data_IF_757992390333
#
_entry.id   IF_757992390333
#
_cell.length_a   1.000
_cell.length_b   1.000
_cell.length_c   1.000
_cell.angle_alpha   90.00
_cell.angle_beta   90.00
_cell.angle_gamma   90.00
#
_symmetry.space_group_name_H-M   'P 1'
#
loop_
_entity.id
_entity.type
_entity.pdbx_description
1 polymer ?
#
# COMPACT_ATOMS: atom_id res chain seq x y z
N UNK A 1 9.41 -2.07 -1.91
CA UNK A 1 7.85 -1.86 -2.32
C UNK A 1 7.21 -2.88 -3.46
N UNK A 2 6.57 -3.59 -3.28
CA UNK A 2 5.38 -4.50 -4.22
C UNK A 2 4.63 -3.77 -4.46
N UNK A 3 4.17 -3.11 -6.11
CA UNK A 3 3.10 -2.55 -6.40
C UNK A 3 2.31 -3.52 -7.74
N UNK A 4 0.85 -3.82 -7.35
CA UNK A 4 -0.06 -4.29 -8.56
C UNK A 4 -1.13 -2.93 -8.57
N UNK A 5 -1.06 -3.33 -9.90
CA UNK A 5 -1.98 -1.86 -10.32
C UNK A 5 -1.25 -1.36 -11.39
N UNK A 6 -1.94 0.27 -11.96
CA UNK A 6 -1.30 1.28 -12.61
C UNK A 6 -1.34 2.77 -12.47
N UNK A 7 -0.43 3.43 -12.28
CA UNK A 7 -0.77 4.99 -12.45
C UNK A 7 -1.18 5.54 -13.58
N UNK A 8 -2.02 6.45 -13.99
CA UNK A 8 -2.73 7.37 -14.95
C UNK A 8 -1.84 8.29 -14.89
N UNK A 9 -1.42 8.84 -13.93
CA UNK A 9 -0.56 10.14 -13.99
C UNK A 9 0.94 10.33 -13.59
N UNK A 10 1.89 9.01 -14.13
CA UNK A 10 3.03 8.94 -13.97
C UNK A 10 3.75 10.40 -14.62
N UNK A 11 3.86 10.24 -15.87
CA UNK A 11 4.75 11.67 -16.46
C UNK A 11 4.74 12.72 -15.70
N UNK A 12 3.53 13.27 -15.11
CA UNK A 12 3.00 14.16 -14.05
C UNK A 12 4.34 14.25 -12.95
N UNK A 13 4.03 13.21 -12.35
CA UNK A 13 4.68 12.69 -10.88
C UNK A 13 6.38 12.74 -11.32
N UNK A 14 6.54 12.25 -12.41
CA UNK A 14 8.13 12.18 -12.44
C UNK A 14 8.85 13.44 -12.42
N UNK A 15 8.10 14.29 -13.37
CA UNK A 15 8.42 15.94 -13.44
C UNK A 15 8.57 16.90 -12.24
N UNK A 16 7.07 16.31 -11.10
CA UNK A 16 7.32 17.03 -9.65
C UNK A 16 8.14 16.48 -8.85
N UNK A 17 8.54 15.17 -8.85
CA UNK A 17 9.81 14.16 -8.52
C UNK A 17 10.94 14.81 -8.82
N UNK A 18 11.26 15.20 -10.06
CA UNK A 18 12.47 15.79 -10.41
C UNK A 18 12.72 17.41 -9.72
N UNK A 19 11.71 18.19 -10.27
CA UNK A 19 11.68 19.30 -10.29
C UNK A 19 11.90 19.98 -8.78
N UNK A 20 10.64 19.18 -7.99
CA UNK A 20 10.67 19.86 -6.35
C UNK A 20 11.27 19.17 -5.64
N UNK A 21 10.79 17.57 -5.82
CA UNK A 21 11.28 16.78 -4.34
C UNK A 21 12.61 16.25 -5.03
N UNK A 22 13.48 16.72 -5.96
CA UNK A 22 14.76 16.72 -6.45
C UNK A 22 15.68 14.97 -6.51
N UNK A 23 14.22 14.36 -6.91
CA UNK A 23 14.63 13.00 -6.97
C UNK A 23 14.64 13.01 -8.85
N UNK A 24 15.54 11.42 -9.06
CA UNK A 24 15.70 11.19 -10.22
C UNK A 24 14.74 9.92 -10.66
N UNK A 25 13.93 9.44 -11.24
CA UNK A 25 13.61 8.22 -11.74
C UNK A 25 14.56 7.36 -12.78
N UNK A 26 14.70 6.38 -12.49
CA UNK A 26 15.82 5.64 -13.46
C UNK A 26 14.96 4.30 -14.51
N UNK A 27 13.83 4.78 -14.11
CA UNK A 27 12.66 3.23 -15.06
C UNK A 27 11.75 4.06 -15.18
N UNK A 28 10.96 3.56 -16.60
CA UNK A 28 9.33 3.62 -16.64
C UNK A 28 8.68 3.19 -15.95
N UNK A 29 9.18 2.17 -14.87
CA UNK A 29 7.87 1.25 -14.16
C UNK A 29 6.92 2.73 -13.33
N UNK A 30 5.68 2.26 -12.65
CA UNK A 30 5.38 3.30 -12.23
C UNK A 30 5.42 3.01 -11.00
N UNK A 31 5.61 1.64 -10.48
CA UNK A 31 6.08 1.41 -9.12
C UNK A 31 7.33 2.16 -8.37
N UNK A 32 8.63 2.27 -9.17
CA UNK A 32 9.57 3.00 -9.12
C UNK A 32 9.40 4.87 -8.68
N UNK A 33 7.97 5.25 -9.66
CA UNK A 33 7.61 6.66 -9.10
C UNK A 33 6.90 6.74 -7.60
N UNK A 34 5.54 5.31 -7.82
CA UNK A 34 5.26 5.48 -6.66
C UNK A 34 6.29 5.21 -5.36
N UNK A 35 7.21 4.10 -5.15
CA UNK A 35 8.28 4.27 -4.18
C UNK A 35 8.60 6.02 -3.58
N UNK A 36 9.47 6.53 -4.96
CA UNK A 36 9.67 7.69 -4.68
C UNK A 36 8.44 9.02 -3.99
N UNK A 37 7.17 9.04 -4.29
CA UNK A 37 6.62 9.64 -3.97
C UNK A 37 5.83 9.53 -2.20
N UNK A 38 5.92 7.95 -1.82
CA UNK A 38 6.06 7.38 -0.65
C UNK A 38 7.48 7.75 0.16
N UNK A 39 8.37 7.45 -0.55
CA UNK A 39 9.53 8.17 0.14
C UNK A 39 9.86 9.76 0.32
N UNK A 40 9.62 10.18 -0.35
CA UNK A 40 9.21 11.80 -0.60
C UNK A 40 8.04 12.11 0.52
N UNK A 41 6.71 11.69 0.67
CA UNK A 41 6.31 11.94 1.83
C UNK A 41 6.45 11.59 2.93
N UNK A 42 7.26 10.50 3.05
CA UNK A 42 7.72 10.14 4.45
C UNK A 42 8.83 10.69 5.04
N UNK A 43 9.83 11.47 3.77
CA UNK A 43 10.42 12.66 4.70
C UNK A 43 10.03 13.69 5.48
N UNK A 44 8.55 14.42 3.90
CA UNK A 44 8.25 15.44 5.11
C UNK A 44 7.91 15.48 6.31
N UNK A 45 7.64 14.28 7.01
CA UNK A 45 7.49 14.09 8.27
C UNK A 45 8.33 13.28 9.15
N UNK A 46 9.66 13.60 8.32
CA UNK A 46 10.89 12.54 9.21
C UNK A 46 11.25 13.63 10.35
N UNK A 47 11.25 12.76 11.66
CA UNK A 47 11.43 13.24 13.08
C UNK A 47 12.93 11.95 13.13
N UNK A 48 13.47 12.52 14.22
CA UNK A 48 14.89 11.35 14.89
C UNK A 48 14.28 10.42 15.10
N UNK A 49 12.95 10.38 15.55
CA UNK A 49 12.47 8.57 15.29
C UNK A 49 11.15 8.78 14.90
N UNK A 50 10.35 8.44 13.56
CA UNK A 50 9.61 8.11 13.06
C UNK A 50 8.09 7.29 13.51
N UNK A 51 7.21 7.75 13.47
CA UNK A 51 6.08 6.99 14.43
C UNK A 51 4.89 6.71 13.60
N UNK A 52 4.27 5.52 13.98
CA UNK A 52 2.81 5.36 13.28
C UNK A 52 2.03 6.16 12.47
N UNK A 53 2.39 7.19 13.16
CA UNK A 53 1.20 8.54 12.62
C UNK A 53 1.51 9.11 11.43
N UNK A 54 2.73 8.94 11.71
CA UNK A 54 4.05 9.73 10.28
C UNK A 54 3.98 8.87 9.29
N UNK A 55 3.54 7.38 8.93
CA UNK A 55 3.15 6.68 8.40
C UNK A 55 2.15 6.83 7.73
N UNK A 56 1.08 6.68 7.83
CA UNK A 56 -0.40 7.12 7.66
C UNK A 56 -0.34 8.47 7.10
N UNK A 57 0.26 10.00 7.68
CA UNK A 57 0.35 10.92 6.71
C UNK A 57 1.03 10.73 5.61
N UNK A 58 1.90 9.65 5.58
CA UNK A 58 2.96 9.36 4.31
C UNK A 58 2.00 9.12 3.24
N UNK A 59 0.93 8.14 3.40
CA UNK A 59 0.14 7.73 2.64
C UNK A 59 -0.88 8.32 2.38
N UNK A 60 -1.27 9.01 3.06
CA UNK A 60 -2.45 10.32 2.56
C UNK A 60 -2.05 11.58 1.72
N UNK A 61 -0.43 11.25 1.60
CA UNK A 61 0.47 11.96 0.69
C UNK A 61 0.35 11.50 -0.70
N UNK A 62 0.69 9.94 -0.61
CA UNK A 62 0.27 9.04 -1.81
C UNK A 62 -0.72 9.48 -2.43
N UNK A 63 -1.89 9.52 -1.92
CA UNK A 63 -3.42 9.07 -2.20
C UNK A 63 -3.78 10.72 -2.79
N UNK A 64 -2.94 11.63 -1.98
CA UNK A 64 -3.44 12.96 -2.72
C UNK A 64 -2.53 13.40 -4.15
N UNK A 65 -1.47 12.64 -4.26
CA UNK A 65 -0.70 12.85 -5.68
C UNK A 65 -1.16 12.13 -6.66
N UNK A 66 -0.89 10.82 -6.26
CA UNK A 66 -1.08 9.23 -7.32
C UNK A 66 -2.70 9.63 -8.03
N UNK A 67 -2.51 9.25 -9.01
CA UNK A 67 -3.77 8.56 -9.70
C UNK A 67 -3.84 7.52 -10.29
N UNK A 68 -5.23 6.69 -10.48
CA UNK A 68 -5.03 5.26 -10.92
C UNK A 68 -5.66 4.23 -9.87
N UNK A 69 -5.51 3.23 -10.57
CA UNK A 69 -5.46 2.06 -9.25
C UNK A 69 -4.51 1.31 -8.99
N UNK A 70 -4.21 1.00 -7.62
CA UNK A 70 -3.00 0.58 -6.69
C UNK A 70 -3.18 -0.18 -5.58
N UNK A 71 -2.38 -1.10 -5.03
CA UNK A 71 -2.72 -1.84 -4.05
C UNK A 71 -0.78 -2.36 -4.18
N UNK A 72 -0.65 -1.49 -2.93
CA UNK A 72 0.79 -1.86 -2.61
C UNK A 72 1.43 -2.02 -1.23
N UNK A 73 2.36 -2.71 -1.10
CA UNK A 73 3.46 -3.36 0.27
C UNK A 73 4.17 -2.74 0.06
N UNK A 74 5.12 -1.83 1.32
CA UNK A 74 6.47 -1.17 1.28
C UNK A 74 6.84 -1.78 2.82
N UNK A 75 7.81 -2.78 2.60
CA UNK A 75 9.05 -2.63 4.18
C UNK A 75 9.65 -0.97 4.10
N UNK A 76 9.23 -0.65 5.00
CA UNK A 76 10.32 0.65 5.96
C UNK A 76 11.48 -0.15 6.61
N UNK A 77 12.77 0.04 6.52
CA UNK A 77 13.48 -0.73 7.10
C UNK A 77 13.80 -0.09 8.73
N UNK A 78 13.77 -0.60 9.62
CA UNK A 78 14.18 -0.32 10.84
C UNK A 78 12.62 0.04 11.41
N UNK A 79 11.63 0.09 10.90
CA UNK A 79 9.94 0.59 11.49
C UNK A 79 8.97 -0.68 11.33
N UNK A 80 8.97 -1.61 10.08
CA UNK A 80 8.05 -2.16 9.85
C UNK A 80 7.46 -2.11 8.31
N UNK A 81 6.31 -2.85 8.05
CA UNK A 81 5.58 -3.19 7.03
C UNK A 81 4.44 -2.56 6.31
N UNK A 82 4.25 -1.63 5.60
CA UNK A 82 2.76 -0.92 5.25
C UNK A 82 2.18 -1.71 4.17
N UNK A 83 1.20 -1.61 4.01
CA UNK A 83 -0.10 -1.85 2.71
C UNK A 83 -0.77 -0.68 2.39
N UNK A 84 -1.41 -0.44 1.61
CA UNK A 84 -2.45 0.17 1.16
C UNK A 84 -2.55 0.53 -0.08
N UNK A 85 -4.52 0.44 -0.18
CA UNK A 85 -4.97 0.27 -1.48
C UNK A 85 -5.42 1.68 -1.70
N UNK A 86 -6.08 2.14 -3.14
CA UNK A 86 -6.27 2.83 -4.09
C UNK A 86 -7.46 3.10 -3.31
N UNK A 87 -7.84 5.00 -3.32
CA UNK A 87 -8.70 5.69 -2.67
C UNK A 87 -10.34 5.26 -3.35
N UNK A 88 -10.36 4.35 -4.30
CA UNK A 88 -11.71 3.93 -4.85
C UNK A 88 -11.84 2.03 -5.11
N UNK A 89 -10.63 1.71 -4.23
CA UNK A 89 -10.64 0.36 -4.28
C UNK A 89 -10.71 -0.62 -5.37
N UNK A 90 -9.92 -0.07 -6.31
CA UNK A 90 -9.83 -1.10 -7.91
C UNK A 90 -9.33 -1.99 -7.58
N UNK A 91 -7.99 -2.17 -6.93
CA UNK A 91 -7.22 -2.97 -6.68
C UNK A 91 -7.36 -4.20 -5.24
N UNK A 92 -7.32 -4.93 -5.31
CA UNK A 92 -7.48 -6.11 -4.48
C UNK A 92 -6.43 -6.19 -3.32
N UNK A 93 -7.00 -5.86 -2.47
CA UNK A 93 -5.63 -5.85 -1.21
C UNK A 93 -6.79 -7.05 -0.10
N UNK A 94 -6.15 -7.62 0.67
CA UNK A 94 -6.45 -8.43 2.13
C UNK A 94 -5.15 -8.30 2.86
N UNK A 95 -5.72 -8.86 4.11
CA UNK A 95 -4.75 -9.28 5.14
C UNK A 95 -4.95 -10.30 5.89
N UNK A 96 -4.39 -11.02 6.37
CA UNK A 96 -4.68 -12.24 7.64
C UNK A 96 -3.78 -12.25 8.46
N UNK A 97 -3.94 -13.36 9.47
CA UNK A 97 -3.08 -13.55 10.54
C UNK A 97 -2.75 -14.81 10.59
N UNK A 98 -1.44 -15.70 11.35
CA UNK A 98 -1.10 -16.88 11.84
C UNK A 98 -0.69 -16.31 13.08
N UNK A 99 -1.36 -17.35 13.81
CA UNK A 99 -0.73 -17.75 15.58
C UNK A 99 0.83 -18.79 15.53
N UNK A 100 1.42 -18.43 15.82
CA UNK A 100 2.79 -18.96 16.06
C UNK A 100 2.98 -19.48 17.48
N UNK A 101 4.36 -19.80 17.75
CA UNK A 101 5.16 -20.36 19.07
C UNK A 101 5.61 -18.44 19.67
N UNK A 102 6.01 -18.13 18.40
CA UNK A 102 6.28 -16.60 18.55
C UNK A 102 5.80 -15.55 18.70
N UNK A 103 4.57 -15.65 18.81
CA UNK A 103 3.51 -14.55 18.24
C UNK A 103 2.70 -14.47 16.98
N UNK A 104 1.81 -13.85 17.07
CA UNK A 104 1.12 -13.66 15.71
C UNK A 104 1.80 -13.01 14.53
N UNK A 105 1.83 -13.64 13.46
CA UNK A 105 2.21 -13.67 12.05
C UNK A 105 1.59 -12.63 11.51
N UNK A 106 1.59 -11.86 10.44
CA UNK A 106 0.80 -11.01 9.67
C UNK A 106 1.05 -11.27 7.89
N UNK A 107 -0.06 -11.63 7.19
CA UNK A 107 0.43 -11.55 5.56
C UNK A 107 -0.27 -10.47 5.27
N UNK A 108 -0.21 -9.90 4.06
CA UNK A 108 -1.18 -9.35 3.56
C UNK A 108 -0.42 -9.38 1.54
N UNK A 109 -1.90 -9.59 1.03
CA UNK A 109 -1.63 -10.60 -0.71
C UNK A 109 -2.91 -9.78 -1.64
N UNK A 110 -2.69 -9.50 -2.56
CA UNK A 110 -3.83 -9.30 -3.54
C UNK A 110 -4.92 -10.37 -3.40
N UNK A 111 -4.70 -11.23 -3.05
CA UNK A 111 -5.83 -12.57 -2.80
C UNK A 111 -5.70 -13.36 -1.66
N UNK A 112 -7.13 -13.62 -1.58
CA UNK A 112 -7.15 -14.79 -0.06
C UNK A 112 -6.52 -16.07 -0.48
N UNK A 113 -6.21 -16.89 -1.53
CA UNK A 113 -6.26 -17.66 -1.37
C UNK A 113 -4.67 -17.87 -1.52
N UNK A 114 -3.69 -17.04 -1.35
CA UNK A 114 -2.47 -16.56 -1.01
C UNK A 114 -2.42 -16.66 0.46
N UNK A 115 -3.62 -16.66 1.76
CA UNK A 115 -3.24 -16.53 2.73
C UNK A 115 -3.86 -17.81 2.78
N UNK A 116 -4.30 -18.45 2.66
CA UNK A 116 -4.84 -20.15 2.71
C UNK A 116 -3.68 -21.08 2.73
N UNK A 117 -3.39 -21.06 1.21
CA UNK A 117 -2.08 -21.81 1.11
C UNK A 117 -0.95 -21.95 1.86
N UNK A 118 -1.02 -20.96 2.78
CA UNK A 118 0.23 -20.36 3.32
C UNK A 118 -0.28 -20.36 5.16
N UNK A 119 -1.34 -21.09 5.64
CA UNK A 119 -1.93 -21.30 6.53
C UNK A 119 -2.32 -20.29 7.41
N UNK A 120 -2.38 -18.66 6.76
CA UNK A 120 -3.37 -17.61 7.41
C UNK A 120 -4.99 -17.55 7.12
N UNK A 121 -5.06 -16.99 8.37
CA UNK A 121 -6.40 -16.88 7.93
C UNK A 121 -7.11 -15.40 8.19
N UNK A 122 -7.56 -15.50 6.86
CA UNK A 122 -8.04 -13.86 6.45
C UNK A 122 -8.97 -13.07 7.63
N UNK A 123 -8.67 -11.97 7.95
CA UNK A 123 -8.93 -11.39 8.68
C UNK A 123 -9.83 -10.46 7.78
N UNK A 124 -9.08 -9.56 7.05
CA UNK A 124 -11.09 -8.87 6.03
C UNK A 124 -9.95 -8.00 4.73
N UNK A 125 -10.80 -7.34 3.24
CA UNK A 125 -10.20 -6.71 3.17
C UNK A 125 -9.66 -5.50 3.48
N UNK A 126 -8.78 -4.80 2.78
CA UNK A 126 -7.95 -3.14 2.95
C UNK A 126 -9.31 -2.79 2.06
N UNK A 127 -9.93 -1.95 3.17
CA UNK A 127 -10.34 -0.41 2.45
C UNK A 127 -10.19 0.40 1.69
N UNK A 128 -10.84 0.56 0.85
CA UNK A 128 -10.58 1.82 -0.23
C UNK A 128 -10.02 3.00 0.40
N UNK A 129 -8.75 3.77 0.16
CA UNK A 129 -7.85 4.34 0.72
C UNK A 129 -7.49 4.10 1.80
N UNK A 130 -7.37 3.24 2.39
CA UNK A 130 -7.27 2.46 3.63
C UNK A 130 -5.32 1.92 3.83
N UNK A 131 -4.77 2.09 4.86
CA UNK A 131 -3.81 1.81 5.22
C UNK A 131 -3.62 0.96 6.07
N UNK A 132 -2.68 -0.27 6.30
CA UNK A 132 -2.29 -1.49 7.21
C UNK A 132 -1.09 -1.32 7.38
N UNK A 133 -0.73 -0.56 9.24
CA UNK A 133 0.37 -1.07 9.14
C UNK A 133 1.32 -1.34 10.20
N UNK A 134 1.88 -2.50 10.03
CA UNK A 134 2.52 -3.77 11.10
C UNK A 134 4.15 -3.21 11.76
N UNK A 135 4.07 -2.78 12.80
CA UNK A 135 5.48 -2.26 13.33
C UNK A 135 6.20 -3.61 13.64
N UNK A 136 7.63 -3.45 13.64
CA UNK A 136 8.96 -4.46 14.07
C UNK A 136 8.33 -5.53 15.27
N UNK A 137 7.72 -4.79 16.51
CA UNK A 137 6.96 -5.53 17.63
C UNK A 137 5.65 -6.38 17.42
N UNK A 138 5.71 -6.62 16.14
CA UNK A 138 4.24 -7.19 15.72
C UNK A 138 2.60 -6.73 16.25
N UNK A 139 2.89 -5.42 16.11
CA UNK A 139 1.34 -4.65 16.35
C UNK A 139 1.03 -4.28 15.09
N UNK A 140 -0.24 -4.19 15.11
CA UNK A 140 -1.29 -3.94 13.58
C UNK A 140 -1.58 -2.21 14.03
N UNK A 141 -1.80 -1.74 12.92
CA UNK A 141 -2.02 -0.60 13.12
C UNK A 141 -3.19 -0.52 11.46
N UNK A 142 -4.28 0.06 11.34
CA UNK A 142 -5.29 0.43 10.37
C UNK A 142 -5.75 1.88 10.36
N UNK A 143 -5.86 2.83 9.37
CA UNK A 143 -6.21 4.14 9.47
C UNK A 143 -6.74 4.12 7.71
N UNK A 144 -8.05 4.95 7.37
CA UNK A 144 -8.77 5.52 6.09
C UNK A 144 -7.69 7.16 6.38
N UNK A 145 -6.64 6.91 4.93
CA UNK A 145 -5.65 7.39 4.73
C UNK A 145 -6.39 8.80 3.40
N UNK A 146 -7.70 8.39 2.95
CA UNK A 146 -7.93 9.19 1.50
C UNK A 146 -9.19 9.73 2.35
N UNK A 147 -9.03 11.09 1.86
CA UNK A 147 -10.09 12.35 2.22
C UNK A 147 -11.80 12.03 1.99
N UNK A 148 -11.73 11.10 0.53
CA UNK A 148 -13.09 10.82 -0.08
C UNK A 148 -13.22 9.53 -0.50
N UNK A 149 -12.87 8.09 0.25
CA UNK A 149 -12.60 6.97 -0.48
C UNK A 149 -14.57 6.30 -0.87
N UNK A 150 -14.23 5.91 -1.96
CA UNK A 150 -15.48 5.31 -2.58
C UNK A 150 -14.83 3.80 -2.80
N UNK A 151 -16.08 2.74 -2.93
CA UNK A 151 -15.98 1.80 -3.79
C UNK A 151 -16.38 1.65 -5.63
N UNK A 152 -15.31 1.61 -6.40
CA UNK A 152 -15.36 1.82 -7.66
C UNK A 152 -14.84 0.31 -8.32
N UNK A 153 -15.70 -0.91 -8.23
CA UNK A 153 -15.11 -2.33 -8.67
C UNK A 153 -15.01 -2.41 -9.94
N UNK A 154 -13.84 -3.24 -10.09
CA UNK A 154 -13.44 -2.98 -12.28
C UNK A 154 -14.32 -4.84 -11.92
N UNK A 155 -14.83 -4.92 -13.25
CA UNK A 155 -15.19 -5.93 -13.10
C UNK A 155 -14.10 -7.05 -14.04
N UNK A 156 -13.10 -6.73 -14.26
CA UNK A 156 -11.73 -7.71 -15.17
C UNK A 156 -11.52 -8.06 -13.64
N UNK A 157 -11.32 -7.23 -12.44
CA UNK A 157 -10.74 -7.99 -11.38
C UNK A 157 -11.16 -9.01 -11.08
N UNK A 158 -12.91 -9.05 -11.28
CA UNK A 158 -13.69 -10.55 -10.74
C UNK A 158 -13.49 -11.58 -11.85
N UNK A 159 -13.59 -10.97 -13.34
CA UNK A 159 -13.43 -12.06 -14.34
C UNK A 159 -12.30 -12.48 -15.17
N UNK A 160 -11.14 -11.61 -15.17
CA UNK A 160 -10.15 -11.79 -15.98
C UNK A 160 -9.13 -11.94 -14.70
N UNK A 161 -8.96 -11.42 -14.03
CA UNK A 161 -7.52 -11.28 -12.63
C UNK A 161 -7.65 -12.56 -11.15
N UNK A 162 -9.01 -11.98 -11.02
CA UNK A 162 -9.19 -12.99 -9.73
C UNK A 162 -8.62 -14.52 -10.08
N UNK A 163 -8.69 -15.14 -9.28
CA UNK A 163 -9.08 -16.64 -9.05
C UNK A 163 -10.08 -17.02 -8.93
N UNK A 164 -10.63 -17.89 -9.27
CA UNK A 164 -12.20 -18.31 -8.92
C UNK A 164 -12.50 -18.70 -7.51
N UNK A 165 -11.16 -19.49 -6.81
CA UNK A 165 -11.41 -19.68 -5.42
C UNK A 165 -10.68 -18.64 -4.52
N UNK A 166 -10.53 -16.96 -5.08
CA UNK A 166 -10.28 -16.10 -4.03
C UNK A 166 -11.25 -15.66 -3.59
#
# INVERSE_FOLDING_TARGET
LAHNGNLTNCNKLKQELFQEDLRQINTDSDSEVLLNVLAHELQQHAKLKMEVSDVFRAVSGVHRRCRGAYAAVAMITGHGVVAFRDPYGIRPLVYGKRETPQGTDYMMASESVALDVLGYQLIRDVAPGEAVFISLDGQIYTQQCAASPSITPCIFEYVYLARPDS
#
